data_IF_017596666353
#
_entry.id   IF_017596666353
#
_cell.length_a   1.000
_cell.length_b   1.000
_cell.length_c   1.000
_cell.angle_alpha   90.00
_cell.angle_beta   90.00
_cell.angle_gamma   90.00
#
_symmetry.space_group_name_H-M   'P 1'
#
loop_
_entity.id
_entity.type
_entity.pdbx_description
1 polymer ?
#
# COMPACT_ATOMS: atom_id res chain seq x y z
N UNK A 1 14.96 -19.51 -13.17
CA UNK A 1 14.14 -19.69 -13.87
C UNK A 1 14.60 -20.49 -15.49
N UNK A 2 14.77 -19.89 -16.21
CA UNK A 2 15.36 -20.34 -17.80
C UNK A 2 16.10 -22.25 -16.93
N UNK A 3 16.72 -21.81 -16.48
CA UNK A 3 17.55 -23.07 -15.88
C UNK A 3 17.07 -24.51 -15.51
N UNK A 4 15.71 -24.23 -14.73
CA UNK A 4 14.99 -24.74 -14.04
C UNK A 4 13.92 -25.48 -14.61
N UNK A 5 13.48 -24.74 -15.48
CA UNK A 5 12.01 -25.53 -16.43
C UNK A 5 11.03 -24.66 -15.82
N UNK A 6 10.80 -23.81 -14.92
CA UNK A 6 9.77 -23.64 -14.41
C UNK A 6 8.80 -22.96 -14.87
N UNK A 7 7.70 -23.49 -14.89
CA UNK A 7 6.60 -22.46 -15.91
C UNK A 7 6.41 -21.64 -14.93
N UNK A 8 6.29 -19.97 -16.02
CA UNK A 8 5.63 -19.22 -15.24
C UNK A 8 4.51 -18.51 -16.02
N UNK A 9 3.13 -18.07 -15.28
CA UNK A 9 2.20 -17.66 -15.59
C UNK A 9 1.70 -16.10 -15.19
N UNK A 10 1.47 -14.87 -15.56
CA UNK A 10 1.12 -13.81 -15.74
C UNK A 10 0.10 -13.29 -15.90
N UNK A 11 -1.15 -13.22 -15.18
CA UNK A 11 -2.46 -12.37 -15.33
C UNK A 11 -2.37 -10.98 -15.64
N UNK A 12 -2.68 -10.24 -16.07
CA UNK A 12 -3.01 -9.01 -16.54
C UNK A 12 -3.43 -8.47 -17.63
N UNK A 13 -3.55 -7.18 -17.09
CA UNK A 13 -4.49 -6.12 -19.23
C UNK A 13 -3.34 -5.90 -19.94
N UNK A 14 -1.87 -5.74 -19.63
CA UNK A 14 -0.85 -5.40 -20.06
C UNK A 14 0.13 -6.33 -20.11
N UNK A 15 0.92 -6.92 -20.99
CA UNK A 15 1.78 -7.70 -20.65
C UNK A 15 3.13 -6.61 -20.21
N UNK A 16 3.88 -7.36 -19.56
CA UNK A 16 5.16 -6.99 -18.92
C UNK A 16 6.57 -7.13 -19.44
N UNK A 17 7.66 -6.33 -19.48
CA UNK A 17 8.85 -6.82 -19.68
C UNK A 17 9.33 -7.70 -19.11
N UNK A 18 8.82 -7.72 -17.23
CA UNK A 18 9.02 -9.33 -17.18
C UNK A 18 8.35 -10.74 -17.64
N UNK A 19 7.40 -10.35 -18.38
CA UNK A 19 6.90 -11.75 -19.04
C UNK A 19 7.83 -12.36 -20.33
N UNK A 20 8.36 -11.12 -20.87
CA UNK A 20 9.42 -11.55 -21.67
C UNK A 20 10.65 -12.03 -21.25
N UNK A 21 11.19 -11.73 -20.06
CA UNK A 21 12.34 -11.97 -19.53
C UNK A 21 11.86 -12.82 -18.81
N UNK A 22 11.10 -13.67 -18.36
CA UNK A 22 10.72 -15.12 -17.43
C UNK A 22 10.18 -16.35 -18.66
N UNK A 23 9.98 -15.77 -20.26
CA UNK A 23 9.15 -16.61 -20.84
C UNK A 23 8.01 -17.05 -20.02
N UNK A 24 7.45 -16.05 -19.45
CA UNK A 24 5.72 -16.25 -18.73
C UNK A 24 4.91 -16.59 -20.24
N UNK A 25 3.89 -17.58 -19.71
CA UNK A 25 2.69 -17.89 -20.34
C UNK A 25 1.74 -16.47 -20.14
N UNK A 26 1.57 -15.39 -21.13
CA UNK A 26 0.65 -14.67 -20.70
C UNK A 26 -1.17 -14.63 -20.79
N UNK A 27 -1.51 -14.50 -19.50
CA UNK A 27 -2.83 -14.67 -20.11
C UNK A 27 -3.61 -12.80 -19.86
N UNK A 28 -4.09 -12.64 -20.89
CA UNK A 28 -4.67 -11.38 -20.90
C UNK A 28 -6.08 -11.36 -20.81
N UNK A 29 -6.53 -10.45 -19.76
CA UNK A 29 -7.81 -10.25 -19.16
C UNK A 29 -8.12 -8.76 -19.27
N UNK A 30 -9.12 -8.53 -19.48
CA UNK A 30 -9.91 -7.27 -19.30
C UNK A 30 -9.50 -6.61 -17.96
N UNK A 31 -9.76 -5.24 -17.74
CA UNK A 31 -9.56 -4.62 -16.12
C UNK A 31 -10.78 -5.35 -15.48
N UNK A 32 -11.00 -5.50 -14.38
CA UNK A 32 -11.63 -6.12 -13.46
C UNK A 32 -12.42 -7.82 -13.43
N UNK A 33 -11.45 -8.75 -14.26
CA UNK A 33 -11.78 -10.29 -15.08
C UNK A 33 -10.40 -11.23 -14.57
N UNK A 34 -9.91 -10.45 -13.16
CA UNK A 34 -8.73 -11.18 -13.09
C UNK A 34 -9.07 -12.00 -12.00
N UNK A 35 -10.37 -11.98 -11.30
CA UNK A 35 -10.48 -13.16 -10.09
C UNK A 35 -10.99 -14.03 -11.29
N UNK A 36 -11.55 -14.26 -11.92
CA UNK A 36 -12.06 -15.03 -12.82
C UNK A 36 -11.00 -15.95 -13.70
N UNK A 37 -10.25 -15.65 -14.29
CA UNK A 37 -9.23 -15.53 -14.76
C UNK A 37 -8.14 -16.23 -13.98
N UNK A 38 -7.69 -16.07 -12.54
CA UNK A 38 -6.88 -16.26 -11.53
C UNK A 38 -7.81 -18.20 -10.99
N UNK A 39 -9.29 -18.03 -11.00
CA UNK A 39 -10.20 -19.52 -10.59
C UNK A 39 -9.62 -20.37 -11.24
N UNK A 40 -9.40 -20.09 -12.56
CA UNK A 40 -8.96 -21.02 -13.98
C UNK A 40 -7.80 -21.41 -13.46
N UNK A 41 -6.53 -21.14 -12.99
CA UNK A 41 -5.23 -21.86 -12.68
C UNK A 41 -5.49 -23.28 -12.32
N UNK A 42 -4.84 -23.99 -12.17
CA UNK A 42 -4.33 -25.32 -12.17
C UNK A 42 -2.73 -25.04 -11.26
N UNK A 43 -2.81 -25.53 -10.19
CA UNK A 43 -1.24 -25.31 -9.41
C UNK A 43 -1.44 -26.43 -8.24
N UNK A 44 -0.41 -26.74 -8.07
CA UNK A 44 -0.24 -27.71 -6.64
C UNK A 44 0.44 -27.27 -5.60
N UNK A 45 1.10 -28.05 -4.56
CA UNK A 45 1.57 -27.66 -3.58
C UNK A 45 3.12 -27.31 -3.73
N UNK A 46 3.38 -27.91 -4.65
CA UNK A 46 4.94 -26.67 -5.35
C UNK A 46 4.53 -25.42 -5.57
N UNK A 47 3.46 -24.77 -5.84
CA UNK A 47 3.42 -23.86 -6.53
C UNK A 47 3.21 -22.47 -6.05
N UNK A 48 3.86 -21.30 -6.29
CA UNK A 48 4.17 -20.48 -5.50
C UNK A 48 3.24 -19.04 -6.24
N UNK A 49 2.27 -18.77 -5.80
CA UNK A 49 1.73 -17.63 -6.01
C UNK A 49 2.16 -16.32 -5.58
N UNK A 50 2.59 -15.12 -6.68
CA UNK A 50 3.21 -13.97 -6.54
C UNK A 50 1.94 -12.85 -6.44
N UNK A 51 1.43 -12.24 -5.61
CA UNK A 51 0.37 -11.52 -5.22
C UNK A 51 0.87 -10.02 -5.37
N UNK A 52 0.57 -8.78 -6.63
CA UNK A 52 0.72 -7.54 -6.19
C UNK A 52 -0.03 -6.52 -5.78
N UNK A 53 0.10 -5.31 -5.25
CA UNK A 53 -1.13 -4.34 -5.30
C UNK A 53 -1.97 -4.04 -6.21
N UNK A 54 -1.76 -4.34 -7.50
CA UNK A 54 -2.86 -4.13 -8.33
C UNK A 54 -3.83 -5.46 -8.22
N UNK A 55 -3.70 -6.64 -7.76
CA UNK A 55 -4.70 -7.73 -7.47
C UNK A 55 -5.69 -6.86 -6.96
N UNK A 56 -5.57 -5.86 -5.82
CA UNK A 56 -6.66 -5.38 -5.16
C UNK A 56 -7.50 -4.17 -5.91
N UNK A 57 -7.32 -4.01 -7.00
CA UNK A 57 -7.98 -3.06 -7.84
C UNK A 57 -9.29 -3.70 -8.33
N UNK A 58 -9.19 -5.14 -8.71
CA UNK A 58 -10.23 -5.92 -9.11
C UNK A 58 -10.77 -6.41 -8.05
N UNK A 59 -11.88 -6.34 -8.21
CA UNK A 59 -13.50 -6.93 -7.37
C UNK A 59 -12.80 -8.35 -7.03
N UNK A 60 -12.57 -8.94 -6.17
CA UNK A 60 -12.96 -10.32 -5.91
C UNK A 60 -11.21 -11.37 -6.24
N UNK A 61 -10.49 -10.81 -6.96
CA UNK A 61 -9.35 -11.30 -6.86
C UNK A 61 -8.07 -11.54 -5.99
N UNK A 62 -8.33 -11.22 -5.14
CA UNK A 62 -7.86 -11.60 -3.68
C UNK A 62 -7.85 -13.08 -3.17
N UNK A 63 -9.90 -12.66 -3.34
CA UNK A 63 -10.55 -13.71 -2.65
C UNK A 63 -10.23 -14.79 -3.48
N UNK A 64 -10.10 -14.63 -5.08
CA UNK A 64 -9.89 -15.88 -5.81
C UNK A 64 -8.52 -16.64 -5.62
N UNK A 65 -7.89 -14.92 -5.50
CA UNK A 65 -5.92 -16.00 -5.48
C UNK A 65 -6.13 -16.58 -3.50
N UNK A 66 -6.64 -16.14 -2.87
CA UNK A 66 -6.77 -16.82 -1.63
C UNK A 66 -7.65 -18.56 -1.48
N UNK A 67 -8.65 -18.41 -2.01
CA UNK A 67 -8.83 -20.03 -2.55
C UNK A 67 -8.41 -20.78 -3.71
N UNK A 68 -7.81 -20.46 -3.95
CA UNK A 68 -6.77 -20.98 -5.27
C UNK A 68 -5.60 -21.36 -3.96
N UNK A 69 -5.20 -20.79 -3.53
CA UNK A 69 -3.83 -21.40 -2.36
C UNK A 69 -4.55 -22.24 -1.38
N UNK A 70 -5.69 -22.18 -1.09
CA UNK A 70 -6.53 -23.14 0.15
C UNK A 70 -6.40 -24.11 -0.83
N UNK A 71 -6.65 -24.42 -2.15
CA UNK A 71 -7.78 -25.98 -2.66
C UNK A 71 -6.49 -26.77 -3.26
N UNK A 72 -5.43 -25.50 -3.79
CA UNK A 72 -3.91 -26.22 -4.53
C UNK A 72 -3.06 -26.55 -3.83
N UNK A 73 -3.34 -25.92 -2.24
CA UNK A 73 -1.85 -25.84 -0.66
C UNK A 73 -0.38 -24.95 -1.81
N UNK A 74 -1.02 -24.32 -2.18
CA UNK A 74 0.39 -23.52 -3.05
C UNK A 74 0.36 -22.53 -2.38
N UNK A 75 2.00 -21.78 -2.30
CA UNK A 75 2.48 -21.34 -1.05
C UNK A 75 2.20 -19.72 -1.69
N UNK A 76 1.42 -18.46 -0.77
CA UNK A 76 1.53 -17.22 -1.67
C UNK A 76 2.05 -16.03 -0.58
N UNK A 77 2.58 -15.53 -1.85
CA UNK A 77 3.58 -14.52 -1.20
C UNK A 77 2.75 -12.80 -1.64
N UNK A 78 3.15 -12.12 -0.62
CA UNK A 78 2.38 -11.10 -1.11
C UNK A 78 3.79 -10.05 -1.45
N UNK A 79 3.82 -9.18 -2.54
CA UNK A 79 4.48 -8.55 -3.06
C UNK A 79 4.29 -7.07 -2.86
N UNK A 80 4.70 -6.36 -1.95
CA UNK A 80 4.61 -4.99 -1.27
C UNK A 80 5.22 -4.26 -2.47
N UNK A 81 4.81 -2.94 -2.81
CA UNK A 81 5.25 -2.14 -3.93
C UNK A 81 6.29 -1.06 -2.59
N UNK A 82 6.41 -0.86 -1.80
CA UNK A 82 6.99 -0.10 -1.15
C UNK A 82 7.66 -0.85 -0.07
N UNK A 83 8.56 -0.42 0.48
CA UNK A 83 9.63 -1.00 1.45
C UNK A 83 9.07 -1.56 2.64
N UNK A 84 8.51 -0.06 2.85
CA UNK A 84 8.19 -0.06 4.48
C UNK A 84 6.45 -1.32 4.72
N UNK A 85 6.37 -1.37 3.53
CA UNK A 85 4.53 -1.81 3.66
C UNK A 85 4.72 -3.45 4.94
N UNK A 86 5.73 -4.02 4.82
CA UNK A 86 5.55 -5.63 4.84
C UNK A 86 6.03 -5.51 6.38
N UNK A 87 6.94 -4.29 6.97
CA UNK A 87 7.09 -4.31 7.90
C UNK A 87 6.54 -3.62 8.72
N UNK A 88 5.21 -2.46 8.04
CA UNK A 88 4.54 -2.07 8.74
C UNK A 88 3.37 -3.31 9.52
N UNK A 89 2.86 -4.09 8.03
CA UNK A 89 1.63 -5.44 8.93
C UNK A 89 2.70 -6.22 9.65
N UNK A 90 3.69 -6.75 9.84
CA UNK A 90 4.19 -7.49 10.47
C UNK A 90 4.36 -6.63 12.24
N UNK A 91 4.27 -5.21 12.82
CA UNK A 91 4.07 -4.11 13.77
C UNK A 91 3.06 -4.30 13.76
N UNK A 92 1.77 -4.72 13.28
CA UNK A 92 0.48 -4.57 13.46
C UNK A 92 0.00 -2.74 13.34
N UNK A 93 0.78 -1.86 12.41
CA UNK A 93 0.02 -0.97 11.90
C UNK A 93 -0.78 -0.79 10.77
N UNK A 94 -1.95 -1.55 11.49
CA UNK A 94 -3.65 -1.41 10.51
C UNK A 94 -4.81 -2.12 11.51
N UNK A 95 -5.67 -1.81 11.04
CA UNK A 95 -6.72 -1.57 12.26
C UNK A 95 -6.94 -3.02 12.89
N UNK A 96 -6.66 -4.11 12.00
CA UNK A 96 -7.31 -5.26 12.71
C UNK A 96 -6.34 -6.63 12.76
N UNK A 97 -4.91 -5.82 12.98
CA UNK A 97 -3.66 -6.11 13.71
C UNK A 97 -2.99 -6.02 14.17
N UNK A 98 -2.76 -6.79 15.44
CA UNK A 98 -1.64 -6.12 16.71
C UNK A 98 0.12 -6.96 15.80
N UNK A 99 0.47 -6.44 17.04
CA UNK A 99 2.10 -7.00 16.06
C UNK A 99 2.17 -8.59 16.29
N UNK A 100 3.13 -8.85 15.16
CA UNK A 100 3.72 -10.39 14.94
C UNK A 100 2.00 -11.41 13.83
N UNK A 101 1.29 -10.45 13.45
CA UNK A 101 -0.23 -10.73 12.78
C UNK A 101 -1.10 -11.11 13.75
N UNK A 102 -1.46 -11.05 14.88
CA UNK A 102 -1.57 -11.00 15.87
C UNK A 102 -3.48 -10.55 15.80
N UNK A 103 -4.74 -11.32 15.72
CA UNK A 103 -6.05 -10.30 15.53
C UNK A 103 -6.68 -9.28 16.49
N UNK A 104 -6.90 -8.45 15.99
CA UNK A 104 -6.92 -7.62 17.62
C UNK A 104 -8.42 -7.94 18.00
N UNK A 105 -9.16 -8.82 17.32
CA UNK A 105 -10.59 -9.43 18.16
C UNK A 105 -10.24 -10.31 18.83
N UNK A 106 -8.73 -10.87 18.67
CA UNK A 106 -8.31 -12.26 19.63
C UNK A 106 -8.05 -12.37 20.86
N UNK A 107 -8.79 -12.72 21.90
CA UNK A 107 -8.68 -12.50 23.46
C UNK A 107 -7.42 -12.66 24.11
N UNK A 108 -6.56 -13.70 23.55
CA UNK A 108 -5.15 -14.01 23.69
C UNK A 108 -4.28 -13.01 23.28
N UNK A 109 -4.51 -13.15 21.71
CA UNK A 109 -3.81 -12.38 20.85
C UNK A 109 -3.46 -10.89 21.80
N UNK A 110 -4.54 -10.30 22.27
CA UNK A 110 -4.65 -9.05 23.22
C UNK A 110 -3.97 -9.24 24.22
N UNK A 111 -4.16 -10.45 25.19
CA UNK A 111 -3.57 -10.65 26.21
C UNK A 111 -2.09 -10.72 26.33
N UNK A 112 -1.52 -11.05 25.11
CA UNK A 112 0.10 -11.51 24.78
C UNK A 112 0.83 -9.89 24.45
N UNK A 113 -0.27 -8.94 24.17
CA UNK A 113 0.64 -7.98 23.36
C UNK A 113 0.14 -6.97 24.80
N UNK A 114 -0.99 -7.02 25.33
CA UNK A 114 -0.91 -6.03 26.64
C UNK A 114 0.22 -6.77 27.70
N UNK A 115 0.40 -8.20 28.06
CA UNK A 115 1.92 -8.23 29.17
C UNK A 115 2.98 -7.22 28.68
N UNK A 116 3.30 -7.92 27.13
CA UNK A 116 4.34 -7.20 26.82
C UNK A 116 4.48 -5.60 27.00
N UNK A 117 3.54 -4.68 26.78
CA UNK A 117 3.46 -3.42 26.88
C UNK A 117 3.30 -2.65 28.19
N UNK A 118 2.53 -3.44 29.02
CA UNK A 118 2.26 -3.49 30.24
C UNK A 118 0.90 -1.95 30.13
N UNK A 119 -0.20 -2.53 29.33
CA UNK A 119 -1.12 -1.96 29.53
C UNK A 119 -2.26 -2.49 30.18
N UNK A 120 -3.37 -2.14 30.12
CA UNK A 120 -4.20 -2.27 31.58
C UNK A 120 -5.19 -3.41 30.41
N UNK A 121 -5.09 -2.50 29.02
CA UNK A 121 -6.15 -2.41 27.93
C UNK A 121 -5.90 -2.62 26.21
N UNK A 122 -6.54 -3.22 25.59
CA UNK A 122 -6.02 -2.83 24.19
C UNK A 122 -7.97 -2.81 23.56
N UNK A 123 -7.41 -2.42 22.52
CA UNK A 123 -9.23 -2.41 21.33
C UNK A 123 -9.74 -3.30 21.37
N UNK A 124 -10.47 -3.83 21.20
CA UNK A 124 -11.06 -4.89 21.54
C UNK A 124 -11.54 -5.14 19.71
N UNK A 125 -12.37 -4.07 18.96
CA UNK A 125 -13.16 -4.05 17.73
C UNK A 125 -11.49 -3.46 16.48
N UNK A 126 -12.48 -4.20 15.28
CA UNK A 126 -10.98 -3.65 14.35
C UNK A 126 -11.19 -2.28 14.05
N UNK A 127 -9.91 -1.34 14.09
CA UNK A 127 -9.94 0.05 13.47
C UNK A 127 -10.58 0.41 12.37
N UNK A 128 -10.69 1.64 12.23
CA UNK A 128 -11.46 1.83 10.32
C UNK A 128 -10.35 1.73 9.70
N UNK A 129 -10.77 1.67 8.42
CA UNK A 129 -9.99 2.29 7.43
C UNK A 129 -9.58 3.72 6.87
N UNK A 130 -8.73 4.06 6.33
CA UNK A 130 -8.71 5.42 5.70
C UNK A 130 -10.03 5.94 5.03
N UNK A 131 -10.87 5.39 4.37
CA UNK A 131 -12.10 5.72 4.04
C UNK A 131 -12.52 6.12 5.04
N UNK A 132 -12.76 5.35 6.21
CA UNK A 132 -13.98 5.22 7.02
C UNK A 132 -13.38 6.28 8.28
N UNK A 133 -11.90 6.44 8.46
CA UNK A 133 -11.47 7.57 8.88
C UNK A 133 -11.52 9.06 8.69
N UNK A 134 -11.56 9.33 6.97
CA UNK A 134 -11.94 10.46 6.60
C UNK A 134 -13.34 10.37 6.64
N UNK A 135 -14.17 9.81 6.41
CA UNK A 135 -15.84 9.99 6.82
C UNK A 135 -16.14 9.89 8.02
N UNK A 136 -15.72 9.46 9.01
CA UNK A 136 -15.72 9.76 10.50
C UNK A 136 -15.35 11.21 10.82
N UNK A 137 -14.18 11.81 10.05
CA UNK A 137 -13.78 13.19 10.65
C UNK A 137 -14.88 13.77 10.21
N UNK A 138 -14.86 13.61 8.50
CA UNK A 138 -16.15 14.49 7.92
C UNK A 138 -17.76 14.80 8.51
N UNK A 139 -17.98 13.46 9.04
CA UNK A 139 -19.42 13.12 9.84
C UNK A 139 -19.03 13.92 11.25
N UNK A 140 -17.76 13.98 11.81
CA UNK A 140 -17.72 14.96 13.33
C UNK A 140 -17.31 14.12 14.09
N UNK A 141 -17.27 12.60 13.70
CA UNK A 141 -17.46 11.61 14.59
C UNK A 141 -16.17 11.28 15.14
N UNK A 142 -14.42 11.79 14.67
CA UNK A 142 -12.90 12.23 14.93
C UNK A 142 -12.80 13.17 14.79
N UNK A 143 -12.10 14.05 15.90
CA UNK A 143 -12.06 15.41 16.26
C UNK A 143 -10.76 15.62 16.11
N UNK A 144 -9.84 14.79 16.03
CA UNK A 144 -8.61 14.69 15.70
C UNK A 144 -7.68 14.29 14.70
N UNK A 145 -6.39 13.84 14.03
CA UNK A 145 -5.50 13.25 13.12
C UNK A 145 -4.28 13.21 13.55
N UNK A 146 -3.49 12.19 13.63
CA UNK A 146 -2.18 12.19 13.62
C UNK A 146 -1.59 11.83 12.33
N UNK A 147 -0.91 12.51 11.66
CA UNK A 147 -0.82 11.96 9.68
C UNK A 147 0.70 12.11 9.72
N UNK A 148 1.50 11.04 9.55
CA UNK A 148 2.54 11.15 9.28
C UNK A 148 2.98 10.38 7.95
N UNK A 149 3.81 11.39 6.88
CA UNK A 149 3.86 10.49 5.63
C UNK A 149 3.09 10.18 4.53
N UNK A 150 1.92 10.99 4.58
CA UNK A 150 0.85 10.82 3.64
C UNK A 150 0.54 11.81 2.29
N UNK A 151 0.69 11.29 1.56
CA UNK A 151 0.20 12.79 0.38
C UNK A 151 -1.43 12.11 0.34
N UNK A 152 -2.23 13.28 0.76
CA UNK A 152 -3.88 13.10 0.65
C UNK A 152 -4.54 13.10 -0.75
N UNK A 153 -3.41 13.51 -1.71
CA UNK A 153 -3.88 13.59 -3.12
C UNK A 153 -3.50 12.48 -3.64
N UNK A 154 -2.62 11.48 -3.16
CA UNK A 154 -2.51 10.11 -3.94
C UNK A 154 -3.82 9.55 -3.39
N UNK A 155 -4.98 9.19 -3.14
CA UNK A 155 -6.09 8.86 -2.10
C UNK A 155 -6.96 9.24 -2.94
N UNK A 156 -8.34 7.78 -3.09
CA UNK A 156 -9.43 8.16 -4.44
C UNK A 156 -10.36 9.25 -4.25
N UNK A 157 -10.30 10.01 -3.27
CA UNK A 157 -11.26 10.98 -3.03
C UNK A 157 -10.23 11.88 -2.06
N UNK A 158 -8.83 12.84 -2.93
CA UNK A 158 -8.89 13.91 -2.32
C UNK A 158 -9.42 14.68 -2.07
N UNK A 159 -10.60 15.61 -2.18
CA UNK A 159 -11.23 16.50 -2.03
C UNK A 159 -11.57 16.37 -0.63
N UNK A 160 -12.24 15.15 -0.27
CA UNK A 160 -13.03 14.52 1.12
C UNK A 160 -11.69 14.50 1.98
N UNK A 161 -10.68 13.83 1.43
CA UNK A 161 -9.35 13.93 2.40
C UNK A 161 -9.18 15.54 3.19
N UNK A 162 -8.96 16.22 1.94
CA UNK A 162 -8.35 17.62 2.04
C UNK A 162 -9.71 18.58 3.59
N UNK A 163 -10.88 18.12 2.85
CA UNK A 163 -12.05 18.69 3.85
C UNK A 163 -12.21 18.20 5.01
N UNK A 164 -11.86 16.33 5.37
CA UNK A 164 -11.23 16.18 6.74
C UNK A 164 -10.26 16.79 7.36
N UNK A 165 -9.28 17.24 6.55
CA UNK A 165 -7.60 17.89 7.23
C UNK A 165 -8.00 19.37 7.61
N UNK A 166 -9.06 20.14 6.76
CA UNK A 166 -9.40 21.00 7.17
C UNK A 166 -10.96 20.72 8.54
N UNK A 167 -10.80 20.19 8.75
CA UNK A 167 -11.87 20.12 9.90
C UNK A 167 -11.27 19.20 11.24
N UNK A 168 -10.61 18.56 11.09
CA UNK A 168 -9.73 18.21 12.29
C UNK A 168 -8.90 18.44 12.70
N UNK A 169 -8.44 18.91 14.27
CA UNK A 169 -7.08 19.06 15.28
C UNK A 169 -5.82 17.69 14.51
N UNK A 170 -4.86 18.82 13.39
CA UNK A 170 -4.16 18.31 12.87
C UNK A 170 -2.34 17.70 13.25
N UNK A 171 -2.10 17.28 13.96
CA UNK A 171 -0.48 17.01 13.97
C UNK A 171 0.38 16.24 13.26
N UNK A 172 0.57 16.61 12.68
CA UNK A 172 1.36 16.26 11.22
C UNK A 172 3.04 16.16 11.87
N UNK A 173 3.34 15.05 11.05
CA UNK A 173 4.66 14.39 10.86
C UNK A 173 5.32 13.90 9.66
N UNK A 174 6.05 15.30 9.35
CA UNK A 174 6.49 15.20 7.69
C UNK A 174 8.11 15.74 7.54
N UNK A 175 8.52 15.51 6.71
CA UNK A 175 10.18 15.07 6.11
C UNK A 175 9.87 16.89 5.19
N UNK A 176 8.78 17.63 4.75
CA UNK A 176 8.62 18.77 4.16
C UNK A 176 7.60 19.46 4.32
N UNK A 177 7.70 20.53 3.95
CA UNK A 177 6.33 21.28 3.57
C UNK A 177 5.02 19.97 2.63
N UNK A 178 3.83 20.23 2.77
CA UNK A 178 2.73 19.19 2.19
C UNK A 178 1.62 19.62 2.43
N UNK A 179 0.36 19.43 1.17
CA UNK A 179 -0.47 19.81 1.97
C UNK A 179 -1.23 19.29 3.00
N UNK A 180 -0.89 18.22 3.75
CA UNK A 180 -1.00 18.05 5.38
C UNK A 180 -0.39 19.05 6.34
N UNK A 181 0.43 19.62 5.88
CA UNK A 181 1.54 20.58 6.51
C UNK A 181 0.64 21.88 6.51
N UNK A 182 0.40 22.49 5.73
CA UNK A 182 -0.48 23.37 5.50
C UNK A 182 -1.90 23.63 5.88
N UNK A 183 -2.56 22.30 6.45
CA UNK A 183 -3.79 22.65 7.23
C UNK A 183 -3.60 21.75 8.37
N UNK A 184 -2.21 21.76 8.90
CA UNK A 184 -2.05 21.16 10.44
C UNK A 184 -2.20 22.30 11.26
N UNK A 185 -2.31 22.08 12.77
CA UNK A 185 -2.81 22.51 13.72
C UNK A 185 -1.31 22.61 14.04
N UNK A 186 -0.93 21.27 14.56
CA UNK A 186 0.51 21.27 14.92
C UNK A 186 1.71 20.44 14.13
N UNK A 187 2.66 20.86 13.31
CA UNK A 187 3.44 20.20 12.44
C UNK A 187 5.20 19.89 13.91
N UNK A 188 5.27 18.53 13.23
CA UNK A 188 6.30 18.08 14.24
C UNK A 188 7.64 17.86 13.15
N UNK A 189 8.63 18.46 12.56
CA UNK A 189 9.29 18.21 12.03
C UNK A 189 10.41 16.49 12.00
N UNK A 190 9.90 15.61 11.05
CA UNK A 190 10.78 14.50 11.30
C UNK A 190 11.97 14.49 10.44
N UNK A 191 13.33 13.57 10.92
CA UNK A 191 14.23 13.15 10.15
C UNK A 191 13.81 12.12 8.81
N UNK A 192 14.80 12.75 7.65
CA UNK A 192 14.46 12.01 6.08
C UNK A 192 15.14 10.49 6.80
N UNK A 193 14.59 9.55 5.79
CA UNK A 193 15.68 8.17 5.90
C UNK A 193 17.21 7.95 6.40
N UNK A 194 17.90 9.02 5.49
CA UNK A 194 19.25 9.58 5.24
C UNK A 194 19.59 9.74 6.89
N UNK A 195 19.00 10.39 7.76
CA UNK A 195 18.93 11.04 9.44
C UNK A 195 19.10 10.21 10.04
N UNK A 196 18.26 9.03 9.91
CA UNK A 196 17.70 7.93 10.72
C UNK A 196 18.18 6.62 10.70
N UNK A 197 18.51 5.60 11.67
CA UNK A 197 18.56 4.34 11.63
C UNK A 197 17.36 3.83 11.68
N UNK A 198 17.39 2.53 10.83
CA UNK A 198 16.12 1.44 11.06
C UNK A 198 16.06 0.08 10.62
N UNK A 199 15.39 -0.88 10.22
CA UNK A 199 15.51 -2.25 9.52
C UNK A 199 14.02 -2.14 8.69
N UNK A 200 14.35 -2.19 7.42
CA UNK A 200 13.16 -2.76 6.56
C UNK A 200 12.82 -4.54 6.65
N UNK A 201 11.35 -4.70 6.81
CA UNK A 201 11.36 -6.52 6.51
C UNK A 201 10.97 -6.31 5.08
N UNK A 202 12.16 -7.13 4.04
CA UNK A 202 11.51 -7.49 3.03
C UNK A 202 10.42 -8.09 2.51
N UNK A 203 9.84 -9.01 1.23
CA UNK A 203 8.39 -9.60 0.79
C UNK A 203 8.85 -11.29 1.32
N UNK A 204 10.00 -11.44 1.35
CA UNK A 204 10.56 -12.83 2.28
C UNK A 204 10.62 -13.10 3.37
N UNK A 205 10.62 -11.82 3.92
CA UNK A 205 10.53 -11.54 5.77
C UNK A 205 11.68 -11.66 6.37
N UNK A 206 12.95 -11.00 5.43
CA UNK A 206 14.28 -10.79 5.78
C UNK A 206 14.10 -9.40 6.41
N UNK A 207 14.77 -9.06 7.37
CA UNK A 207 15.59 -7.97 8.18
C UNK A 207 16.38 -7.43 7.47
N UNK A 208 16.62 -6.22 7.26
CA UNK A 208 17.69 -5.43 6.80
C UNK A 208 17.54 -3.94 7.21
N UNK A 209 18.72 -3.85 8.32
CA UNK A 209 19.42 -2.64 9.15
C UNK A 209 19.82 -1.70 8.04
N UNK A 210 19.33 -0.67 8.20
CA UNK A 210 20.32 0.63 8.03
C UNK A 210 21.00 2.03 9.05
N UNK A 211 21.79 2.42 8.66
CA UNK A 211 22.32 3.32 9.72
C UNK A 211 21.84 4.83 9.12
N UNK A 212 22.10 6.11 9.69
CA UNK A 212 22.16 7.00 9.66
C UNK A 212 23.14 7.60 8.43
N UNK A 213 22.81 8.11 7.46
CA UNK A 213 24.07 8.58 6.61
C UNK A 213 24.57 9.99 6.87
N UNK A 214 23.38 10.82 7.55
CA UNK A 214 23.66 11.99 8.36
C UNK A 214 23.70 11.99 9.20
N UNK A 215 24.81 12.23 10.30
CA UNK A 215 25.10 11.84 11.81
C UNK A 215 24.51 13.01 12.71
N UNK A 216 24.89 14.05 12.23
CA UNK A 216 24.98 15.50 12.91
C UNK A 216 23.27 16.39 12.24
N UNK A 217 22.78 15.02 12.16
CA UNK A 217 21.14 16.22 12.02
C UNK A 217 20.59 16.51 13.38
N UNK A 218 20.20 17.70 13.33
CA UNK A 218 19.13 17.68 14.53
C UNK A 218 17.47 16.59 14.46
N UNK A 219 17.31 16.80 13.26
CA UNK A 219 15.97 16.57 13.18
C UNK A 219 15.70 15.05 13.96
N UNK A 220 14.52 14.61 14.49
CA UNK A 220 14.12 14.01 15.84
C UNK A 220 13.42 12.51 14.54
N UNK A 221 13.69 10.80 14.85
CA UNK A 221 12.89 10.24 14.22
C UNK A 221 11.62 10.40 14.68
N UNK A 222 10.75 9.76 13.82
CA UNK A 222 9.16 9.33 14.28
C UNK A 222 8.62 8.61 15.73
N UNK A 223 9.91 7.64 15.65
CA UNK A 223 9.61 7.00 16.52
C UNK A 223 10.26 7.45 17.68
N UNK A 224 11.37 8.62 18.13
CA UNK A 224 11.37 9.69 18.88
C UNK A 224 10.34 10.55 19.33
N UNK A 225 9.98 11.15 18.40
CA UNK A 225 8.95 12.14 18.30
C UNK A 225 7.57 11.58 19.30
N UNK A 226 7.38 10.15 18.90
CA UNK A 226 6.07 9.78 19.22
C UNK A 226 6.50 9.36 20.85
N UNK A 227 7.76 8.96 21.12
CA UNK A 227 7.70 8.41 22.69
C UNK A 227 8.19 9.65 23.06
N UNK A 228 8.29 11.12 22.88
CA UNK A 228 8.35 12.23 23.41
C UNK A 228 6.96 13.18 23.91
N UNK A 229 5.86 12.91 23.18
CA UNK A 229 4.60 12.55 22.72
C UNK A 229 3.97 12.19 23.76
N UNK A 230 4.13 10.64 24.24
CA UNK A 230 3.51 9.56 25.14
C UNK A 230 4.25 10.44 26.63
N UNK A 231 5.35 10.51 26.21
CA UNK A 231 6.22 10.82 27.77
C UNK A 231 5.22 11.75 28.36
N UNK A 232 5.16 13.14 27.71
CA UNK A 232 4.48 14.59 27.90
C UNK A 232 2.65 14.17 28.40
N UNK A 233 2.29 13.22 27.94
CA UNK A 233 0.93 12.41 28.11
C UNK A 233 1.16 11.31 29.66
N UNK A 234 2.51 11.52 30.23
CA UNK A 234 2.73 10.93 31.21
C UNK A 234 2.77 9.31 30.84
N UNK A 235 2.40 8.52 29.69
CA UNK A 235 3.19 7.56 29.28
C UNK A 235 4.73 7.13 28.77
N UNK A 236 5.38 6.16 29.50
CA UNK A 236 6.46 5.96 28.92
C UNK A 236 6.25 4.52 28.19
N UNK A 237 6.64 4.86 27.04
CA UNK A 237 6.36 3.49 25.86
C UNK A 237 8.52 2.91 25.96
N UNK A 238 8.95 3.38 26.61
CA UNK A 238 10.56 2.85 26.69
C UNK A 238 10.89 2.33 25.33
N UNK A 239 10.52 3.33 24.13
CA UNK A 239 10.86 2.82 22.65
C UNK A 239 11.69 4.40 22.43
N UNK A 240 12.83 5.00 23.21
CA UNK A 240 13.53 6.15 22.81
C UNK A 240 14.70 5.74 21.63
N UNK A 241 14.82 4.92 21.68
CA UNK A 241 16.06 4.17 20.76
C UNK A 241 15.47 3.07 19.94
N UNK A 242 16.42 3.24 18.83
CA UNK A 242 15.62 1.89 17.50
C UNK A 242 16.25 0.68 18.64
N UNK A 243 17.22 0.75 18.84
CA UNK A 243 17.38 -0.67 19.54
C UNK A 243 16.60 -1.17 20.28
N UNK A 244 15.71 -0.36 21.59
CA UNK A 244 15.05 -0.63 22.55
C UNK A 244 13.75 -0.81 21.43
N UNK A 245 13.05 -0.41 20.35
CA UNK A 245 12.08 -1.17 19.29
C UNK A 245 12.72 -2.64 18.28
N UNK A 246 14.06 -2.38 18.30
CA UNK A 246 14.19 -3.64 17.76
C UNK A 246 14.31 -5.12 19.03
N UNK A 247 14.48 -4.90 20.10
CA UNK A 247 14.49 -5.84 21.02
C UNK A 247 12.90 -6.25 21.54
N UNK A 248 11.71 -5.28 21.50
CA UNK A 248 10.93 -5.24 21.39
C UNK A 248 10.11 -6.00 20.48
N UNK A 249 10.61 -5.88 18.85
CA UNK A 249 9.97 -6.50 18.46
C UNK A 249 10.26 -8.39 18.54
N UNK A 250 11.60 -8.22 18.54
CA UNK A 250 11.95 -9.44 19.01
C UNK A 250 11.75 -10.44 19.98
N UNK A 251 11.12 -9.49 20.95
CA UNK A 251 10.76 -10.18 22.02
C UNK A 251 9.01 -10.79 22.14
N UNK A 252 8.28 -10.04 21.10
CA UNK A 252 6.90 -10.05 21.01
C UNK A 252 7.05 -11.97 20.05
N UNK A 253 7.27 -12.92 19.72
CA UNK A 253 7.47 -13.59 19.69
C UNK A 253 6.70 -14.45 18.31
N UNK A 254 6.81 -15.38 17.87
CA UNK A 254 5.39 -16.31 17.30
C UNK A 254 4.33 -16.87 17.44
N UNK A 255 3.51 -15.87 16.70
CA UNK A 255 1.85 -15.95 16.90
C UNK A 255 1.62 -17.35 16.46
N UNK A 256 1.11 -18.25 17.15
CA UNK A 256 0.65 -19.77 16.91
C UNK A 256 -1.30 -20.20 16.70
N UNK A 257 -1.68 -18.90 17.06
CA UNK A 257 -2.94 -18.56 17.71
C UNK A 257 -4.02 -18.70 16.18
N UNK A 258 -5.51 -17.70 16.12
CA UNK A 258 -5.96 -17.94 14.93
C UNK A 258 -5.40 -17.06 14.07
N UNK A 259 -5.72 -16.58 12.73
CA UNK A 259 -5.40 -15.60 11.93
C UNK A 259 -6.51 -14.57 12.03
N UNK A 260 -6.58 -13.76 11.07
CA UNK A 260 -7.08 -12.60 10.61
C UNK A 260 -8.27 -13.59 9.60
N UNK A 261 -9.58 -13.75 9.86
CA UNK A 261 -10.08 -14.12 8.43
C UNK A 261 -10.43 -12.48 7.49
N UNK A 262 -10.41 -13.40 6.47
CA UNK A 262 -10.76 -12.48 5.34
C UNK A 262 -12.30 -12.62 4.54
N UNK A 263 -12.70 -11.43 4.86
CA UNK A 263 -14.11 -11.17 3.97
C UNK A 263 -14.21 -11.39 2.61
N UNK A 264 -14.60 -12.39 2.39
CA UNK A 264 -15.00 -12.81 0.77
C UNK A 264 -15.60 -12.13 -0.07
N UNK A 265 -14.96 -11.55 -1.02
CA UNK A 265 -15.44 -10.47 -1.72
C UNK A 265 -15.68 -11.24 -3.19
N UNK A 266 -17.03 -11.37 -4.13
CA UNK A 266 -17.26 -11.59 -5.28
C UNK A 266 -16.99 -11.07 -6.14
N UNK A 267 -16.18 -11.28 -7.50
CA UNK A 267 -15.70 -10.66 -8.53
C UNK A 267 -17.32 -9.85 -8.88
N UNK A 268 -16.46 -8.57 -9.15
CA UNK A 268 -17.92 -7.31 -9.80
C UNK A 268 -18.53 -7.98 -11.11
N UNK A 269 -19.87 -7.88 -12.21
CA UNK A 269 -20.18 -8.03 -13.26
C UNK A 269 -19.22 -6.55 -13.96
N UNK A 270 -18.60 -7.14 -14.83
CA UNK A 270 -18.66 -5.80 -15.74
C UNK A 270 -19.38 -4.91 -16.14
N UNK A 271 -19.23 -3.47 -15.82
CA UNK A 271 -20.13 -2.43 -16.56
C UNK A 271 -20.99 -2.35 -17.84
N UNK A 272 -21.85 -2.04 -18.13
CA UNK A 272 -22.39 -2.07 -19.68
C UNK A 272 -21.26 -0.78 -20.02
N UNK A 273 -20.78 -0.76 -20.94
CA UNK A 273 -20.09 0.54 -21.55
C UNK A 273 -20.88 0.89 -22.68
N UNK A 274 -20.74 2.05 -22.36
CA UNK A 274 -21.14 2.40 -24.17
C UNK A 274 -19.95 3.05 -24.62
N UNK A 275 -20.06 3.24 -26.28
CA UNK A 275 -19.03 3.31 -27.21
C UNK A 275 -17.51 4.47 -27.02
N UNK A 276 -18.36 5.42 -26.36
CA UNK A 276 -17.07 6.36 -25.72
C UNK A 276 -16.89 5.87 -24.45
N UNK A 277 -16.93 5.12 -23.86
CA UNK A 277 -16.47 4.89 -22.33
C UNK A 277 -15.23 3.68 -22.59
N UNK A 278 -14.66 3.56 -21.32
CA UNK A 278 -14.03 2.99 -21.33
C UNK A 278 -13.07 2.82 -19.64
N UNK A 279 -12.75 1.84 -19.19
CA UNK A 279 -12.63 1.22 -17.63
C UNK A 279 -10.89 1.38 -17.94
N UNK A 280 -10.55 2.44 -17.05
CA UNK A 280 -8.86 2.90 -16.23
C UNK A 280 -8.92 1.72 -15.92
N UNK A 281 -7.88 1.79 -16.42
CA UNK A 281 -6.56 0.75 -15.01
C UNK A 281 -5.77 1.38 -15.31
N UNK A 282 -4.98 1.68 -14.38
CA UNK A 282 -3.39 2.08 -13.84
C UNK A 282 -2.34 1.52 -13.19
N UNK A 283 -1.08 2.12 -13.22
CA UNK A 283 -0.13 1.47 -12.52
C UNK A 283 1.41 2.21 -12.42
N UNK A 284 1.54 2.24 -11.36
CA UNK A 284 2.44 3.05 -10.55
C UNK A 284 3.73 2.55 -11.15
N UNK A 285 4.94 3.88 -12.02
CA UNK A 285 5.97 3.62 -12.63
C UNK A 285 6.69 3.61 -11.28
N UNK A 286 8.33 3.42 -11.93
CA UNK A 286 9.09 3.15 -10.75
C UNK A 286 9.56 4.69 -10.38
N UNK A 287 9.77 5.31 -11.30
CA UNK A 287 10.07 6.93 -11.06
C UNK A 287 8.63 7.30 -11.20
N UNK A 288 8.09 8.13 -10.11
CA UNK A 288 6.85 8.37 -10.01
C UNK A 288 6.96 9.93 -9.27
N UNK A 289 5.97 10.94 -9.21
CA UNK A 289 6.06 11.71 -8.28
C UNK A 289 6.08 12.10 -6.88
N UNK A 290 6.24 10.76 -6.42
CA UNK A 290 5.85 10.57 -4.83
C UNK A 290 6.85 11.33 -3.96
N UNK A 291 6.52 11.37 -2.95
CA UNK A 291 7.45 12.54 -1.94
C UNK A 291 9.23 12.15 -2.17
N UNK A 292 9.16 10.75 -2.03
CA UNK A 292 10.64 10.42 -1.88
C UNK A 292 11.73 11.10 -3.38
N UNK A 293 10.85 11.53 -4.07
CA UNK A 293 11.47 11.55 -5.69
C UNK A 293 11.50 13.56 -6.25
N UNK A 294 10.44 14.19 -4.86
CA UNK A 294 9.95 15.66 -5.02
C UNK A 294 11.52 15.95 -4.87
N UNK A 295 11.29 17.17 -5.97
CA UNK A 295 12.62 18.20 -5.78
C UNK A 295 14.04 17.71 -6.67
N UNK A 296 14.08 16.48 -6.90
CA UNK A 296 14.80 15.68 -8.24
C UNK A 296 14.71 15.94 -9.19
N UNK A 297 15.09 16.29 -9.86
CA UNK A 297 14.71 16.89 -11.14
C UNK A 297 15.94 16.07 -12.33
N UNK A 298 16.73 15.47 -11.64
CA UNK A 298 17.95 14.79 -12.76
C UNK A 298 17.08 13.69 -12.57
N UNK A 299 17.00 13.19 -11.83
CA UNK A 299 16.27 11.34 -11.83
C UNK A 299 14.80 11.31 -12.77
N UNK A 300 14.16 12.82 -12.37
CA UNK A 300 12.61 12.67 -12.93
C UNK A 300 12.74 12.86 -14.35
N UNK A 301 14.10 13.18 -14.49
CA UNK A 301 14.22 13.52 -16.08
C UNK A 301 14.35 12.51 -16.94
N UNK A 302 14.73 11.32 -16.50
CA UNK A 302 14.68 10.20 -17.03
C UNK A 302 13.76 9.22 -16.93
N UNK A 303 12.34 9.19 -16.37
CA UNK A 303 11.20 9.13 -16.16
C UNK A 303 10.70 8.83 -17.77
N UNK A 304 10.01 7.55 -17.73
CA UNK A 304 9.01 7.58 -19.20
C UNK A 304 8.01 8.06 -18.90
N UNK A 305 7.30 8.92 -20.27
CA UNK A 305 6.33 9.74 -20.43
C UNK A 305 5.04 9.01 -19.71
N UNK A 306 4.29 9.60 -19.00
CA UNK A 306 2.89 9.17 -18.97
C UNK A 306 1.94 8.99 -20.52
N UNK A 307 1.25 8.26 -20.60
CA UNK A 307 0.71 8.05 -21.94
C UNK A 307 -0.77 7.09 -21.71
N UNK A 308 -1.41 7.51 -22.68
CA UNK A 308 -2.78 6.58 -22.41
C UNK A 308 -2.64 5.53 -23.50
N UNK A 309 -2.46 4.60 -22.81
CA UNK A 309 -2.02 3.25 -23.81
C UNK A 309 -3.82 2.95 -23.73
N UNK A 310 -3.75 2.49 -25.25
CA UNK A 310 -5.07 1.87 -26.07
C UNK A 310 -5.03 0.75 -26.99
N UNK A 311 -6.14 -0.01 -26.97
CA UNK A 311 -5.89 -1.06 -28.28
C UNK A 311 -6.45 -0.31 -29.35
N UNK A 312 -5.95 -1.27 -30.84
CA UNK A 312 -5.75 -0.59 -32.02
C UNK A 312 -7.21 -0.97 -32.27
N UNK A 313 -7.82 -1.78 -31.82
CA UNK A 313 -9.38 -1.71 -31.93
C UNK A 313 -10.06 -0.43 -31.65
N UNK A 314 -9.66 -0.01 -30.39
CA UNK A 314 -10.38 1.05 -29.67
C UNK A 314 -10.13 2.39 -30.50
N UNK A 315 -8.19 2.66 -30.27
CA UNK A 315 -7.86 3.53 -31.06
C UNK A 315 -8.56 4.18 -32.99
N UNK A 316 -9.24 3.06 -33.69
CA UNK A 316 -9.62 2.81 -34.48
C UNK A 316 -11.40 3.14 -34.71
N UNK A 317 -12.00 2.84 -33.39
CA UNK A 317 -13.48 3.12 -32.86
C UNK A 317 -13.86 4.53 -32.48
N UNK A 318 -12.61 5.27 -32.17
CA UNK A 318 -12.62 7.01 -31.84
C UNK A 318 -11.91 7.65 -32.37
N UNK A 319 -11.38 7.41 -33.87
CA UNK A 319 -10.35 8.07 -34.72
C UNK A 319 -9.43 8.55 -34.07
N UNK A 320 -8.64 7.95 -33.41
CA UNK A 320 -7.22 8.35 -32.53
C UNK A 320 -5.98 7.29 -33.00
N UNK A 321 -4.98 8.07 -33.51
CA UNK A 321 -3.60 7.39 -33.86
C UNK A 321 -2.36 7.33 -33.05
N UNK A 322 -1.39 6.75 -32.64
CA UNK A 322 0.01 7.07 -32.08
C UNK A 322 0.13 8.26 -31.78
N UNK A 323 0.19 8.67 -30.73
CA UNK A 323 1.15 9.91 -30.53
C UNK A 323 -0.26 11.08 -30.45
N UNK A 324 -1.41 11.22 -30.96
CA UNK A 324 -2.33 12.04 -30.87
C UNK A 324 -2.71 12.60 -29.25
N UNK A 325 -3.50 13.37 -28.84
CA UNK A 325 -3.59 13.94 -27.96
C UNK A 325 -5.05 13.46 -27.32
N UNK A 326 -5.09 12.42 -26.64
CA UNK A 326 -6.26 12.05 -25.80
C UNK A 326 -6.51 12.84 -24.35
N UNK A 327 -8.04 12.87 -24.25
CA UNK A 327 -9.05 13.54 -23.16
C UNK A 327 -9.05 11.49 -22.78
N UNK A 328 -9.20 11.98 -21.32
CA UNK A 328 -9.79 10.82 -20.40
C UNK A 328 -10.36 11.55 -19.36
N UNK A 329 -11.94 11.63 -19.30
CA UNK A 329 -12.82 11.92 -18.28
C UNK A 329 -13.39 11.35 -16.97
N UNK A 330 -13.31 11.63 -16.01
CA UNK A 330 -13.99 11.11 -14.94
C UNK A 330 -15.13 11.75 -13.97
N UNK A 331 -15.86 11.34 -13.34
CA UNK A 331 -16.68 12.42 -12.71
C UNK A 331 -15.86 13.45 -11.83
N UNK A 332 -14.14 12.95 -11.55
CA UNK A 332 -13.36 13.62 -10.22
C UNK A 332 -12.73 14.69 -11.48
N UNK A 333 -12.54 14.65 -12.82
CA UNK A 333 -11.56 15.76 -13.56
C UNK A 333 -11.23 14.62 -14.93
N UNK A 334 -10.28 15.43 -15.24
CA UNK A 334 -9.91 15.19 -16.32
C UNK A 334 -8.58 15.53 -17.00
N UNK A 335 -7.97 14.36 -17.80
CA UNK A 335 -6.40 14.65 -17.36
C UNK A 335 -6.65 14.45 -19.51
N UNK A 336 -5.22 15.00 -20.63
CA UNK A 336 -5.37 14.79 -21.67
C UNK A 336 -3.95 14.21 -21.41
N UNK A 337 -3.59 12.77 -22.85
CA UNK A 337 -2.01 12.73 -22.84
C UNK A 337 -2.20 12.22 -24.07
N UNK A 338 -0.71 12.07 -24.19
CA UNK A 338 -0.35 11.23 -25.95
C UNK A 338 -1.10 10.09 -25.64
N UNK A 339 -1.84 9.58 -26.79
CA UNK A 339 -2.12 8.30 -27.12
C UNK A 339 -1.01 7.05 -27.27
N UNK A 340 -0.98 6.21 -26.87
CA UNK A 340 -0.32 5.01 -27.68
C UNK A 340 -0.91 3.73 -27.99
N UNK A 341 -1.17 3.71 -28.86
CA UNK A 341 -1.33 2.80 -29.59
C UNK A 341 -0.83 1.08 -29.52
N UNK A 342 -1.13 0.41 -28.89
CA UNK A 342 -0.42 -0.70 -28.77
C UNK A 342 -1.36 -2.67 -28.37
#
# INVERSE_FOLDING_TARGET
>A
FRKRALKVVSIGSKESIAVDKLKAEFVKVAPGQEAAAIALQSLTSKSVILVGERAAESAGALSAVAALADSSGAKLAWIPRRAGERGALEAGAIGNLLPGGRPVTDAAARVDIAALWNTDSLPTEIGRSTSQIIEAVNSGSIGALVVGGVDPLDGNNSQATLAALDKAFVVSLEIAPSAVTERANVVLPVAAITEKSGSFLNWEGRSRSFDAAVSDSLNRSDLRILSMIAQEMGISLNLGTVTAAIKEIASIGKWDGARVSFNKVNASSQPALSADQALITSWRRLLDLGTLQQGEENLAGTARRTVAVISPKRAKAIGVVDGDQLKISTTQGSVTLSALVE
#
